data_IF_806630292267
#
_entry.id   IF_806630292267
#
_cell.length_a   1.000
_cell.length_b   1.000
_cell.length_c   1.000
_cell.angle_alpha   90.00
_cell.angle_beta   90.00
_cell.angle_gamma   90.00
#
_symmetry.space_group_name_H-M   'P 1'
#
loop_
_entity.id
_entity.type
_entity.pdbx_description
1 polymer ?
#
# COMPACT_ATOMS: atom_id res chain seq x y z
N UNK A 1 32.27 21.72 -14.44
CA UNK A 1 30.87 21.11 -14.50
C UNK A 1 30.18 20.95 -12.89
N UNK A 2 29.08 21.34 -12.77
CA UNK A 2 28.62 21.68 -11.37
C UNK A 2 27.88 20.32 -10.08
N UNK A 3 28.44 19.91 -9.01
CA UNK A 3 27.55 18.78 -8.26
C UNK A 3 26.70 19.45 -7.41
N UNK A 4 25.56 18.89 -7.38
CA UNK A 4 24.39 19.47 -6.79
C UNK A 4 23.88 17.96 -5.93
N UNK A 5 24.26 18.06 -4.62
CA UNK A 5 23.71 16.65 -3.88
C UNK A 5 22.19 16.74 -3.32
N UNK A 6 21.29 15.65 -3.74
CA UNK A 6 20.05 15.59 -3.37
C UNK A 6 19.51 14.06 -2.75
N UNK A 7 20.16 13.97 -1.55
CA UNK A 7 18.99 12.79 -0.36
C UNK A 7 17.70 12.63 -0.82
N UNK A 8 17.16 11.28 -0.93
CA UNK A 8 16.27 10.96 -1.15
C UNK A 8 15.71 11.35 -2.39
N UNK A 9 16.01 11.68 -3.65
CA UNK A 9 16.04 12.04 -4.94
C UNK A 9 14.74 10.66 -5.50
N UNK A 10 14.87 9.54 -5.02
CA UNK A 10 14.25 8.51 -5.49
C UNK A 10 13.01 8.64 -5.41
N UNK A 11 12.26 9.23 -3.66
CA UNK A 11 11.03 8.96 -3.27
C UNK A 11 10.34 9.75 -3.70
N UNK A 12 10.65 11.01 -4.55
CA UNK A 12 9.83 12.16 -5.33
C UNK A 12 10.25 12.34 -6.43
N UNK A 13 10.59 11.46 -7.85
CA UNK A 13 10.81 11.93 -9.37
C UNK A 13 10.30 12.57 -9.58
N UNK A 14 9.11 13.17 -9.64
CA UNK A 14 8.46 14.80 -9.99
C UNK A 14 8.91 16.07 -9.66
N UNK A 15 9.61 16.28 -8.34
CA UNK A 15 9.94 16.90 -7.62
C UNK A 15 11.66 17.19 -8.05
N UNK A 16 11.81 15.75 -8.66
CA UNK A 16 13.40 16.11 -8.89
C UNK A 16 13.02 16.23 -9.92
N UNK A 17 12.23 15.80 -11.19
CA UNK A 17 12.29 16.48 -12.63
C UNK A 17 11.63 17.76 -12.91
N UNK A 18 10.69 18.72 -12.08
CA UNK A 18 10.83 19.59 -12.16
C UNK A 18 11.63 21.21 -11.91
N UNK A 19 12.92 20.09 -11.04
CA UNK A 19 14.22 20.64 -10.63
C UNK A 19 14.86 20.90 -11.47
N UNK A 20 15.21 19.63 -12.38
CA UNK A 20 15.73 19.45 -13.46
C UNK A 20 15.25 20.78 -14.66
N UNK A 21 14.24 20.67 -14.99
CA UNK A 21 13.51 22.13 -15.43
C UNK A 21 13.77 23.24 -15.32
N UNK A 22 13.47 23.13 -13.59
CA UNK A 22 13.98 25.10 -13.15
C UNK A 22 15.90 24.97 -13.51
N UNK A 23 16.73 24.20 -13.27
CA UNK A 23 17.84 24.47 -13.43
C UNK A 23 18.15 24.48 -15.14
N UNK A 24 17.31 23.52 -16.08
CA UNK A 24 17.99 24.23 -17.45
C UNK A 24 17.34 25.38 -17.71
N UNK A 25 16.10 25.93 -17.19
CA UNK A 25 15.73 27.22 -17.23
C UNK A 25 16.57 28.24 -16.93
N UNK A 26 17.31 28.44 -15.93
CA UNK A 26 18.74 28.49 -15.97
C UNK A 26 19.43 28.29 -16.11
N UNK A 27 20.24 27.54 -17.35
CA UNK A 27 21.46 27.96 -18.29
C UNK A 27 22.06 26.46 -17.82
N UNK A 28 21.38 25.77 -16.98
CA UNK A 28 22.13 24.01 -16.37
C UNK A 28 21.73 23.20 -16.92
N UNK A 29 22.33 22.54 -18.10
CA UNK A 29 22.12 21.42 -18.67
C UNK A 29 22.04 19.87 -17.88
N UNK A 30 21.34 19.11 -17.52
CA UNK A 30 21.70 17.58 -16.77
C UNK A 30 22.93 16.83 -17.51
N UNK A 31 23.66 16.04 -17.05
CA UNK A 31 24.51 15.40 -17.57
C UNK A 31 24.74 14.01 -17.11
N UNK A 32 24.42 14.03 -16.01
CA UNK A 32 25.37 12.92 -15.11
C UNK A 32 24.52 12.60 -14.02
N UNK A 33 23.89 11.57 -13.43
CA UNK A 33 23.12 10.92 -12.44
C UNK A 33 24.36 10.06 -11.77
N UNK A 34 24.80 10.55 -10.29
CA UNK A 34 26.05 9.13 -9.75
C UNK A 34 24.56 8.62 -8.64
N UNK A 35 24.24 7.55 -9.07
CA UNK A 35 23.01 7.40 -8.09
C UNK A 35 23.56 6.78 -6.66
N UNK A 36 24.81 6.23 -6.32
CA UNK A 36 25.67 5.56 -4.84
C UNK A 36 25.43 6.96 -3.93
N UNK A 37 26.34 8.17 -4.94
CA UNK A 37 26.17 9.25 -3.86
C UNK A 37 25.35 10.11 -3.73
N UNK A 38 24.07 10.06 -4.65
CA UNK A 38 22.93 10.44 -4.85
C UNK A 38 23.12 12.04 -4.84
N UNK A 39 24.07 12.23 -6.45
CA UNK A 39 24.37 13.35 -6.75
C UNK A 39 24.15 13.85 -8.50
N UNK A 40 23.99 14.87 -8.43
CA UNK A 40 23.48 15.28 -10.24
C UNK A 40 24.39 15.90 -10.32
N UNK A 41 24.66 15.93 -11.84
CA UNK A 41 26.18 17.33 -12.47
C UNK A 41 25.71 17.52 -13.71
N UNK A 42 25.87 18.59 -13.47
CA UNK A 42 25.58 19.80 -14.59
C UNK A 42 26.32 20.19 -15.34
N UNK A 43 25.99 20.33 -16.64
CA UNK A 43 27.00 21.84 -17.29
C UNK A 43 26.13 22.99 -17.57
N UNK A 44 27.16 24.34 -17.84
CA UNK A 44 27.04 25.89 -18.43
C UNK A 44 26.28 25.42 -19.79
N UNK A 45 25.14 25.82 -20.23
CA UNK A 45 24.51 26.13 -20.96
C UNK A 45 23.54 26.90 -21.39
N UNK A 46 22.91 27.48 -22.57
CA UNK A 46 21.96 28.70 -22.58
C UNK A 46 20.85 28.19 -21.73
N UNK A 47 20.07 28.95 -20.85
CA UNK A 47 18.84 28.68 -21.17
C UNK A 47 17.86 28.08 -21.93
N UNK A 48 17.50 26.94 -21.55
CA UNK A 48 16.24 26.11 -22.67
C UNK A 48 15.34 26.16 -21.69
N UNK A 49 14.02 25.45 -22.30
CA UNK A 49 13.22 25.05 -21.15
C UNK A 49 12.73 23.48 -22.22
N UNK A 50 13.48 22.82 -21.25
CA UNK A 50 13.06 21.05 -21.60
C UNK A 50 12.53 20.99 -20.63
N UNK A 51 12.20 19.47 -20.88
CA UNK A 51 11.06 18.70 -20.25
C UNK A 51 11.94 17.54 -19.70
N UNK A 52 11.75 17.25 -18.49
CA UNK A 52 12.99 15.60 -17.59
C UNK A 52 12.13 15.00 -17.23
N UNK A 53 12.36 13.80 -17.82
CA UNK A 53 11.56 12.59 -17.22
C UNK A 53 11.99 11.63 -16.23
N UNK A 54 12.14 10.96 -15.43
CA UNK A 54 13.01 9.86 -14.61
C UNK A 54 12.03 8.56 -15.09
N UNK A 55 12.72 7.80 -15.49
CA UNK A 55 12.20 6.48 -15.61
C UNK A 55 13.27 5.45 -14.84
N UNK A 56 12.25 4.14 -14.59
CA UNK A 56 13.29 2.82 -13.51
C UNK A 56 13.13 1.77 -14.40
N UNK A 57 13.68 1.16 -15.00
CA UNK A 57 13.23 -0.18 -16.24
C UNK A 57 14.46 -0.77 -15.58
N UNK A 58 13.75 -2.01 -15.76
CA UNK A 58 14.91 -3.45 -15.43
C UNK A 58 14.83 -4.30 -16.64
N UNK A 59 13.93 -3.98 -17.54
CA UNK A 59 13.74 -4.75 -18.81
C UNK A 59 13.88 -4.13 -20.06
N UNK A 60 14.30 -2.98 -20.01
CA UNK A 60 14.57 -2.44 -21.47
C UNK A 60 15.95 -1.93 -20.79
N UNK A 61 17.52 -2.92 -21.79
CA UNK A 61 18.67 -2.55 -21.67
C UNK A 61 18.87 -0.96 -22.44
N UNK A 62 18.25 -0.03 -22.15
CA UNK A 62 18.71 1.45 -22.70
C UNK A 62 18.26 1.95 -23.76
N UNK A 63 16.93 1.33 -24.17
CA UNK A 63 16.40 1.73 -25.73
C UNK A 63 15.60 2.32 -25.22
N UNK A 64 14.89 3.36 -26.19
CA UNK A 64 13.52 3.64 -25.31
C UNK A 64 12.59 3.34 -26.51
N UNK A 65 11.20 2.82 -25.76
CA UNK A 65 10.04 2.56 -27.19
C UNK A 65 10.02 3.63 -28.61
N UNK A 66 10.07 3.07 -29.69
CA UNK A 66 10.36 3.87 -30.57
C UNK A 66 9.10 5.24 -30.62
N UNK A 67 7.94 4.93 -30.16
CA UNK A 67 6.89 5.73 -29.86
C UNK A 67 7.43 7.21 -29.08
N UNK A 68 8.61 6.80 -28.21
CA UNK A 68 8.64 7.86 -27.77
C UNK A 68 9.95 8.73 -28.06
N UNK A 69 11.06 8.09 -28.71
CA UNK A 69 11.44 8.39 -29.82
C UNK A 69 11.28 9.42 -30.56
N UNK A 70 10.16 9.01 -32.06
CA UNK A 70 9.24 9.77 -32.43
C UNK A 70 8.69 11.09 -31.71
N UNK A 71 8.54 10.73 -30.65
CA UNK A 71 7.82 12.52 -29.97
C UNK A 71 8.84 13.14 -29.69
N UNK A 72 10.10 12.61 -29.51
CA UNK A 72 11.57 13.76 -29.76
C UNK A 72 11.87 13.45 -28.10
N UNK A 73 11.68 12.47 -27.07
CA UNK A 73 12.37 11.91 -26.16
C UNK A 73 14.03 11.03 -26.49
N UNK A 74 15.09 11.83 -25.51
CA UNK A 74 16.65 11.34 -25.68
C UNK A 74 16.99 10.96 -24.50
N UNK A 75 17.51 9.89 -24.18
CA UNK A 75 18.50 9.65 -22.72
C UNK A 75 19.18 10.75 -22.79
N UNK A 76 19.49 11.28 -21.55
CA UNK A 76 20.02 12.24 -20.64
C UNK A 76 21.43 11.48 -19.64
N UNK A 77 20.95 10.60 -19.57
CA UNK A 77 21.64 10.15 -18.34
C UNK A 77 21.14 8.04 -18.36
N UNK A 78 22.32 7.48 -17.63
CA UNK A 78 21.62 6.27 -17.51
C UNK A 78 22.78 6.11 -16.01
N UNK A 79 21.93 5.23 -15.36
CA UNK A 79 22.81 4.85 -13.89
C UNK A 79 22.52 3.91 -13.63
N UNK A 80 22.97 2.89 -13.82
CA UNK A 80 22.26 1.05 -13.49
C UNK A 80 20.69 0.80 -14.09
N UNK A 81 19.69 0.57 -13.66
CA UNK A 81 18.11 0.47 -14.07
C UNK A 81 17.58 1.70 -13.85
N UNK A 82 18.35 3.07 -13.59
CA UNK A 82 17.29 4.67 -13.49
C UNK A 82 17.88 5.28 -14.93
N UNK A 83 17.00 6.13 -15.32
CA UNK A 83 17.15 6.85 -16.67
C UNK A 83 16.76 7.88 -16.62
N UNK A 84 17.45 8.79 -17.00
CA UNK A 84 17.05 10.07 -17.30
C UNK A 84 16.85 10.38 -18.70
N UNK A 85 15.45 10.78 -19.04
CA UNK A 85 15.01 11.60 -20.35
C UNK A 85 14.64 13.03 -20.29
N UNK A 86 15.29 13.28 -21.80
CA UNK A 86 15.15 14.49 -21.72
C UNK A 86 13.87 14.73 -23.26
N UNK A 87 13.32 16.33 -23.28
CA UNK A 87 12.61 16.52 -24.10
C UNK A 87 12.65 17.96 -24.06
N UNK A 88 13.08 18.88 -25.65
CA UNK A 88 12.94 20.18 -25.82
C UNK A 88 12.00 20.46 -25.87
N UNK A 89 10.74 19.71 -25.92
CA UNK A 89 9.00 20.57 -26.01
C UNK A 89 8.65 20.85 -24.31
N UNK A 90 8.56 22.14 -24.59
CA UNK A 90 7.54 22.17 -22.83
C UNK A 90 6.10 21.05 -22.50
N UNK A 91 5.97 20.64 -21.66
CA UNK A 91 4.83 19.85 -20.91
C UNK A 91 3.61 19.51 -21.45
N UNK A 92 3.65 20.86 -21.46
CA UNK A 92 1.82 21.03 -22.15
C UNK A 92 1.68 20.78 -23.66
N UNK A 93 3.02 20.21 -24.70
CA UNK A 93 2.91 20.07 -25.76
C UNK A 93 3.11 18.68 -26.18
N UNK A 94 3.46 17.93 -25.18
CA UNK A 94 3.75 15.91 -25.39
C UNK A 94 2.76 15.52 -25.13
N UNK A 95 2.22 14.60 -25.92
CA UNK A 95 1.09 13.72 -26.15
C UNK A 95 1.84 12.54 -25.64
N UNK A 96 2.84 12.13 -25.59
CA UNK A 96 3.15 10.77 -24.18
C UNK A 96 4.21 10.96 -23.68
N UNK A 97 4.30 10.50 -22.89
CA UNK A 97 4.88 10.54 -21.43
C UNK A 97 5.86 9.37 -21.28
N UNK A 98 6.81 8.31 -20.66
CA UNK A 98 7.18 7.72 -20.60
C UNK A 98 6.31 7.21 -19.23
N UNK A 99 6.24 5.48 -19.15
CA UNK A 99 6.01 5.29 -18.14
C UNK A 99 6.49 5.13 -17.07
N UNK A 100 5.91 5.52 -15.67
CA UNK A 100 6.22 5.53 -14.42
C UNK A 100 6.61 4.54 -13.62
N UNK A 101 6.24 3.28 -14.05
CA UNK A 101 5.60 1.95 -13.72
C UNK A 101 6.56 1.32 -12.31
N UNK A 102 7.91 1.62 -13.17
CA UNK A 102 9.17 0.72 -12.22
C UNK A 102 9.35 1.84 -11.21
N UNK A 103 9.21 2.82 -11.31
CA UNK A 103 9.78 3.57 -9.96
C UNK A 103 8.65 3.70 -8.96
N UNK A 104 7.43 2.81 -9.01
CA UNK A 104 6.74 2.90 -8.02
C UNK A 104 6.60 1.66 -7.05
N UNK A 105 7.58 0.52 -8.23
CA UNK A 105 7.69 -1.06 -8.25
C UNK A 105 8.65 -0.94 -6.82
N UNK A 106 9.39 0.02 -7.18
CA UNK A 106 11.05 -0.11 -6.84
C UNK A 106 10.72 1.17 -5.09
N UNK A 107 9.92 2.01 -5.24
CA UNK A 107 9.61 2.50 -3.84
C UNK A 107 8.84 1.65 -3.14
N UNK A 108 7.63 0.80 -3.79
CA UNK A 108 7.47 0.04 -2.94
C UNK A 108 8.25 -1.02 -2.23
N UNK A 109 9.24 -1.48 -2.79
CA UNK A 109 10.25 -2.75 -2.14
C UNK A 109 10.59 -1.61 -0.55
N UNK A 110 11.47 -0.82 -1.35
CA UNK A 110 12.05 0.03 -0.30
C UNK A 110 10.96 0.24 0.90
N UNK A 111 9.89 0.72 0.85
CA UNK A 111 8.74 1.06 1.52
C UNK A 111 8.76 -0.19 2.96
N UNK A 112 8.20 -1.65 1.91
CA UNK A 112 8.37 -3.16 2.83
C UNK A 112 9.28 -3.13 3.36
N UNK A 113 11.08 -3.17 2.98
CA UNK A 113 11.93 -2.91 3.52
C UNK A 113 12.26 -2.44 5.03
N UNK A 114 11.47 -0.75 4.93
CA UNK A 114 11.68 -0.22 5.96
C UNK A 114 10.17 -0.32 6.99
N UNK A 115 8.78 -1.21 6.50
CA UNK A 115 8.12 -1.81 7.42
C UNK A 115 8.76 -3.20 8.02
N UNK A 116 9.21 -3.72 7.55
CA UNK A 116 9.68 -5.62 7.99
C UNK A 116 10.44 -4.76 8.71
N UNK A 117 11.55 -3.54 8.91
CA UNK A 117 12.39 -3.01 9.67
C UNK A 117 12.01 -2.69 11.23
N UNK A 118 10.29 -1.49 11.36
CA UNK A 118 9.87 -1.51 12.23
C UNK A 118 9.31 -2.64 13.03
N UNK A 119 8.85 -3.40 12.14
CA UNK A 119 8.01 -4.88 12.32
C UNK A 119 9.15 -5.31 13.73
N UNK A 120 10.72 -5.39 13.15
CA UNK A 120 11.25 -6.41 13.84
C UNK A 120 11.77 -5.91 14.68
N UNK A 121 12.17 -3.85 15.21
CA UNK A 121 12.33 -3.38 15.60
C UNK A 121 10.72 -3.30 17.29
N UNK A 122 10.22 -3.23 16.46
CA UNK A 122 8.55 -3.03 17.73
C UNK A 122 8.68 -4.54 18.55
N UNK A 123 8.57 -6.04 17.69
CA UNK A 123 9.20 -6.74 18.17
C UNK A 123 9.94 -7.58 19.20
N UNK A 124 11.15 -6.61 18.70
CA UNK A 124 12.82 -6.93 20.06
C UNK A 124 12.25 -6.00 21.13
N UNK A 125 11.24 -5.10 20.92
CA UNK A 125 11.25 -4.21 21.99
C UNK A 125 9.77 -4.75 22.73
N UNK A 126 9.17 -5.67 22.30
CA UNK A 126 7.81 -5.78 22.95
C UNK A 126 8.13 -6.70 24.17
N UNK A 127 9.13 -7.23 24.39
CA UNK A 127 9.52 -8.07 25.55
C UNK A 127 9.70 -7.29 26.57
N UNK A 128 10.75 -6.35 26.62
CA UNK A 128 11.45 -5.41 27.51
C UNK A 128 10.24 -4.69 28.02
N UNK A 129 9.79 -4.31 26.83
CA UNK A 129 8.35 -3.23 27.35
C UNK A 129 7.27 -3.75 27.99
N UNK A 130 6.84 -5.11 27.71
CA UNK A 130 5.87 -5.40 28.54
C UNK A 130 6.31 -6.02 29.83
N UNK A 131 7.42 -6.66 30.02
CA UNK A 131 8.10 -6.26 31.35
C UNK A 131 8.23 -5.23 31.81
N UNK A 132 8.70 -4.16 31.43
CA UNK A 132 8.47 -2.84 32.31
C UNK A 132 7.62 -2.34 32.34
N UNK A 133 6.57 -2.16 31.78
CA UNK A 133 4.81 -2.34 31.97
C UNK A 133 4.06 -3.08 32.82
N UNK A 134 4.82 -4.36 33.10
CA UNK A 134 4.21 -5.04 34.32
C UNK A 134 4.51 -5.12 35.92
N UNK A 135 5.94 -4.65 35.67
CA UNK A 135 6.97 -4.19 37.04
C UNK A 135 6.07 -3.18 37.31
N UNK A 136 6.15 -1.94 36.47
CA UNK A 136 5.30 -0.53 36.61
C UNK A 136 3.91 -0.55 37.51
N UNK A 137 3.17 -1.60 37.11
CA UNK A 137 1.69 -2.00 37.55
C UNK A 137 1.80 -2.69 38.97
N UNK A 138 2.69 -3.32 39.22
CA UNK A 138 2.97 -4.24 40.14
C UNK A 138 3.50 -3.58 41.13
N UNK A 139 4.08 -2.18 41.32
CA UNK A 139 4.59 -1.37 42.18
C UNK A 139 6.00 -2.00 42.57
N UNK A 140 6.84 -2.42 41.53
CA UNK A 140 8.11 -3.16 42.34
C UNK A 140 9.07 -1.55 41.78
N UNK A 141 9.96 -1.77 42.71
CA UNK A 141 11.05 -0.81 42.50
C UNK A 141 12.28 -1.01 41.76
N UNK A 142 12.06 -0.01 40.77
CA UNK A 142 12.87 -0.18 39.47
C UNK A 142 13.82 -0.08 40.22
N UNK A 143 15.11 -1.43 40.11
CA UNK A 143 16.53 -1.27 40.31
C UNK A 143 17.28 -0.84 39.15
N UNK A 144 17.49 0.42 39.05
CA UNK A 144 18.66 0.62 37.61
C UNK A 144 19.78 -0.08 37.81
N UNK A 145 20.09 -0.98 37.38
CA UNK A 145 21.93 -1.56 37.39
C UNK A 145 22.51 -1.25 36.42
N UNK A 146 23.61 -0.65 36.64
CA UNK A 146 24.41 0.71 35.74
C UNK A 146 25.09 -0.55 35.31
N UNK A 147 25.20 -0.32 33.23
CA UNK A 147 25.67 -0.98 32.29
C UNK A 147 26.96 -1.31 32.53
N UNK A 148 28.54 -1.65 32.66
CA UNK A 148 29.30 -1.89 32.26
C UNK A 148 29.79 -1.43 31.24
N UNK A 149 28.81 -1.21 30.19
CA UNK A 149 29.15 -0.99 28.55
C UNK A 149 28.24 0.45 28.17
N UNK A 150 27.98 1.15 29.40
CA UNK A 150 26.74 1.72 29.04
C UNK A 150 27.16 2.51 27.49
N UNK A 151 28.27 3.54 27.22
CA UNK A 151 28.40 4.04 26.01
C UNK A 151 28.11 3.23 24.93
N UNK A 152 28.27 2.12 24.82
CA UNK A 152 27.45 1.08 24.03
C UNK A 152 26.20 1.11 23.57
N UNK A 153 25.36 0.89 24.82
CA UNK A 153 24.20 0.47 24.83
C UNK A 153 23.19 2.17 24.65
N UNK A 154 23.89 3.18 25.16
CA UNK A 154 22.95 4.61 24.70
C UNK A 154 23.32 4.82 23.39
N UNK A 155 24.81 4.10 22.73
CA UNK A 155 25.10 4.62 21.17
C UNK A 155 23.76 3.48 20.46
N UNK A 156 23.78 2.49 21.14
CA UNK A 156 22.81 1.38 19.97
C UNK A 156 21.32 2.03 19.90
N UNK A 157 21.14 2.38 21.20
CA UNK A 157 19.63 3.32 21.55
C UNK A 157 19.49 4.26 20.82
N UNK A 158 20.85 5.06 20.75
CA UNK A 158 20.50 6.31 19.86
C UNK A 158 20.43 5.61 18.12
N UNK A 159 20.76 4.67 18.06
CA UNK A 159 21.38 4.32 16.37
C UNK A 159 19.97 3.69 15.99
N UNK A 160 19.31 3.21 16.99
CA UNK A 160 17.80 2.50 17.08
C UNK A 160 16.55 3.77 16.98
N UNK A 161 16.67 4.59 17.67
CA UNK A 161 15.87 5.29 17.20
C UNK A 161 16.29 6.43 16.28
N UNK A 162 17.51 6.97 16.10
CA UNK A 162 17.31 7.64 14.36
C UNK A 162 16.88 6.59 12.79
N UNK A 163 17.26 4.98 13.01
CA UNK A 163 16.75 4.13 12.20
C UNK A 163 15.37 4.05 12.30
N UNK A 164 14.37 4.14 13.41
CA UNK A 164 12.81 4.41 13.00
C UNK A 164 12.80 5.90 12.66
N UNK A 165 13.51 6.78 13.03
CA UNK A 165 12.80 7.97 12.42
C UNK A 165 12.98 8.05 10.96
N UNK A 166 14.07 7.50 10.81
CA UNK A 166 14.29 7.23 9.02
C UNK A 166 13.04 6.51 8.56
N UNK A 167 12.93 5.31 8.70
CA UNK A 167 12.12 4.67 8.29
C UNK A 167 10.91 5.44 8.43
N UNK A 168 9.90 5.68 9.48
CA UNK A 168 8.87 6.28 9.68
C UNK A 168 8.98 7.65 8.65
N UNK A 169 10.04 8.45 8.24
CA UNK A 169 10.21 9.47 7.07
C UNK A 169 10.04 8.72 5.68
N UNK A 170 10.53 8.19 5.47
CA UNK A 170 10.75 7.35 4.45
C UNK A 170 8.87 6.89 3.75
N UNK A 171 8.74 6.18 4.87
CA UNK A 171 7.10 5.80 4.50
C UNK A 171 5.83 6.32 4.24
N UNK A 172 6.19 8.21 5.30
CA UNK A 172 5.25 9.09 5.24
C UNK A 172 5.60 9.64 3.85
N UNK A 173 6.97 9.71 3.82
CA UNK A 173 7.38 10.66 2.27
C UNK A 173 6.81 9.69 1.09
N UNK A 174 7.22 8.21 1.14
CA UNK A 174 6.86 7.96 -0.14
C UNK A 174 5.21 7.61 -0.14
N UNK A 175 4.58 7.18 0.79
CA UNK A 175 3.41 7.21 0.88
C UNK A 175 2.63 8.50 0.60
N UNK A 176 3.13 9.80 1.27
CA UNK A 176 2.61 11.04 0.63
C UNK A 176 2.50 11.08 -1.15
N UNK A 177 3.83 11.44 -1.49
CA UNK A 177 3.64 11.50 -2.79
C UNK A 177 2.91 10.67 -3.67
N UNK A 178 2.96 9.31 -3.21
CA UNK A 178 1.87 8.25 -3.99
C UNK A 178 0.37 8.43 -3.65
N UNK A 179 -0.33 9.38 -2.91
CA UNK A 179 -1.54 9.55 -2.59
C UNK A 179 -1.55 11.00 -3.50
N UNK A 180 -0.65 11.96 -3.75
CA UNK A 180 -0.77 12.98 -4.34
C UNK A 180 -0.84 12.49 -5.60
N UNK A 181 -0.25 11.53 -6.34
CA UNK A 181 -0.69 11.12 -7.55
C UNK A 181 -1.92 10.65 -7.55
N UNK A 182 -2.28 9.87 -6.74
CA UNK A 182 -3.72 8.94 -6.82
C UNK A 182 -4.37 9.72 -6.69
N UNK A 183 -4.15 10.30 -5.77
CA UNK A 183 -5.80 11.88 -6.14
C UNK A 183 -5.63 12.65 -7.01
N UNK A 184 -4.43 12.75 -7.67
CA UNK A 184 -5.12 14.03 -9.25
C UNK A 184 -5.13 13.06 -10.69
N UNK A 185 -4.75 11.62 -10.57
CA UNK A 185 -5.46 10.79 -11.56
C UNK A 185 -6.74 10.54 -10.91
N UNK A 186 -7.08 10.59 -9.50
CA UNK A 186 -8.87 9.73 -9.39
C UNK A 186 -9.91 11.63 -9.36
N UNK A 187 -9.22 12.85 -9.64
CA UNK A 187 -9.69 14.03 -9.41
C UNK A 187 -11.23 13.75 -10.84
N UNK A 188 -10.46 13.13 -11.56
CA UNK A 188 -11.15 13.12 -13.01
C UNK A 188 -12.26 11.53 -13.08
N UNK A 189 -12.25 10.96 -11.45
CA UNK A 189 -12.33 9.50 -12.42
C UNK A 189 -13.24 9.02 -11.01
N UNK A 190 -13.38 9.31 -9.97
CA UNK A 190 -13.84 8.78 -8.89
C UNK A 190 -15.66 9.72 -8.82
N UNK A 191 -16.30 8.27 -9.66
CA UNK A 191 -17.70 9.01 -9.51
C UNK A 191 -17.76 8.99 -7.98
N UNK A 192 -18.17 10.28 -7.46
CA UNK A 192 -18.22 10.10 -5.99
C UNK A 192 -19.52 9.09 -5.70
N UNK A 193 -18.97 8.65 -5.10
CA UNK A 193 -20.07 7.74 -4.50
C UNK A 193 -21.30 8.90 -3.42
N UNK A 194 -21.89 8.87 -3.96
CA UNK A 194 -22.91 10.09 -4.32
C UNK A 194 -23.22 10.54 -2.39
N UNK A 195 -22.53 11.69 -2.16
CA UNK A 195 -21.61 12.00 -0.91
C UNK A 195 -23.27 12.76 -0.25
N UNK A 196 -24.80 12.02 0.27
CA UNK A 196 -25.72 12.74 0.61
C UNK A 196 -25.07 13.68 1.87
N UNK A 197 -25.40 15.31 0.95
CA UNK A 197 -24.64 16.14 2.10
C UNK A 197 -25.24 15.68 3.76
N UNK A 198 -24.18 15.91 4.97
CA UNK A 198 -23.61 15.35 5.83
C UNK A 198 -24.98 15.62 6.44
N UNK A 199 -25.79 16.60 6.52
CA UNK A 199 -27.51 16.97 7.09
C UNK A 199 -28.38 15.47 6.64
N UNK A 200 -27.99 15.37 5.19
CA UNK A 200 -29.24 14.11 4.81
C UNK A 200 -28.87 13.13 5.54
N UNK A 201 -27.49 12.29 5.38
CA UNK A 201 -26.95 11.74 6.23
C UNK A 201 -27.12 11.08 7.64
N UNK A 202 -28.16 12.19 8.34
CA UNK A 202 -28.30 12.65 9.72
C UNK A 202 -29.76 12.44 9.38
N UNK A 203 -30.34 13.07 8.49
CA UNK A 203 -32.01 12.97 8.23
C UNK A 203 -32.12 11.18 8.52
N UNK A 204 -31.47 10.59 7.13
CA UNK A 204 -31.49 9.22 7.20
C UNK A 204 -31.23 8.18 8.31
N UNK A 205 -30.66 8.62 9.24
CA UNK A 205 -29.81 8.02 10.78
C UNK A 205 -31.18 8.20 11.46
N UNK A 206 -32.14 9.56 11.43
CA UNK A 206 -32.87 9.47 12.53
C UNK A 206 -34.63 8.99 12.10
N UNK A 207 -34.22 8.59 10.62
CA UNK A 207 -35.71 8.11 10.01
C UNK A 207 -35.60 6.63 10.27
N UNK A 208 -34.45 6.43 10.77
CA UNK A 208 -34.52 4.63 10.64
C UNK A 208 -34.19 3.99 9.10
N UNK A 209 -34.32 4.45 8.10
CA UNK A 209 -33.57 4.02 6.82
C UNK A 209 -32.22 3.83 6.46
N UNK A 210 -31.16 4.11 7.81
CA UNK A 210 -29.92 3.90 7.53
C UNK A 210 -29.49 2.51 8.36
N UNK A 211 -28.86 1.64 7.82
CA UNK A 211 -28.06 0.16 8.63
C UNK A 211 -26.59 0.52 8.83
N UNK A 212 -25.75 0.48 9.64
CA UNK A 212 -24.35 0.63 9.95
C UNK A 212 -24.27 -1.12 9.89
N UNK A 213 -22.99 -1.56 9.28
CA UNK A 213 -22.34 -3.06 9.76
C UNK A 213 -20.85 -2.78 9.84
N UNK A 214 -20.70 -3.32 10.70
CA UNK A 214 -18.87 -3.52 10.84
C UNK A 214 -18.38 -4.76 10.24
N UNK A 215 -17.72 -5.01 9.43
CA UNK A 215 -16.80 -6.14 9.31
C UNK A 215 -14.92 -6.02 9.08
N UNK A 216 -14.55 -6.48 10.08
CA UNK A 216 -13.18 -6.59 10.20
C UNK A 216 -12.41 -7.24 9.34
N UNK A 217 -11.58 -6.99 8.71
CA UNK A 217 -10.50 -8.43 8.46
C UNK A 217 -11.28 -8.72 6.86
N UNK A 218 -11.76 -8.57 6.38
CA UNK A 218 -12.64 -9.08 5.13
C UNK A 218 -11.64 -9.25 4.04
N UNK A 219 -10.36 -8.46 4.09
CA UNK A 219 -9.87 -8.85 3.32
C UNK A 219 -8.72 -9.91 3.67
N UNK A 220 -9.27 -10.72 4.08
CA UNK A 220 -8.43 -12.19 4.60
C UNK A 220 -9.43 -13.11 3.89
N UNK A 221 -10.27 -12.70 3.52
CA UNK A 221 -11.20 -13.61 3.01
C UNK A 221 -12.46 -13.33 1.92
N UNK A 222 -11.87 -12.79 0.77
CA UNK A 222 -12.61 -11.81 -0.24
C UNK A 222 -13.79 -12.29 -0.20
N UNK A 223 -14.11 -13.98 -0.70
CA UNK A 223 -14.95 -14.40 -1.46
C UNK A 223 -16.06 -14.56 -0.22
N UNK A 224 -16.06 -14.77 0.95
CA UNK A 224 -17.20 -15.12 2.04
C UNK A 224 -17.81 -13.46 2.39
N UNK A 225 -16.60 -11.55 2.14
CA UNK A 225 -17.21 -11.05 2.17
C UNK A 225 -18.23 -10.06 0.61
N UNK A 226 -17.54 -11.07 -0.01
CA UNK A 226 -18.53 -10.29 -1.52
C UNK A 226 -20.27 -10.98 -1.30
N UNK A 227 -20.25 -12.45 -0.53
CA UNK A 227 -21.45 -13.15 -0.69
C UNK A 227 -22.16 -12.62 0.55
N UNK A 228 -21.58 -11.47 1.49
CA UNK A 228 -21.83 -11.30 2.50
C UNK A 228 -22.38 -10.31 2.08
N UNK A 229 -22.16 -9.07 1.28
CA UNK A 229 -22.64 -8.42 0.30
C UNK A 229 -23.88 -8.43 -0.51
N UNK A 230 -24.22 -9.25 -1.44
CA UNK A 230 -24.75 -10.01 -2.10
C UNK A 230 -25.61 -9.83 -1.27
N UNK A 231 -25.99 -11.22 -0.09
CA UNK A 231 -26.98 -10.97 0.98
C UNK A 231 -27.97 -10.02 1.27
N UNK A 232 -26.97 -8.78 1.94
CA UNK A 232 -27.10 -7.24 2.25
C UNK A 232 -28.48 -7.03 1.25
N UNK A 233 -27.26 -7.18 0.13
CA UNK A 233 -28.60 -6.69 -1.26
C UNK A 233 -29.89 -7.41 -1.83
N UNK A 234 -29.94 -8.52 -1.47
CA UNK A 234 -30.91 -9.47 -1.83
C UNK A 234 -32.07 -8.92 -0.73
N UNK A 235 -31.66 -8.69 0.94
CA UNK A 235 -32.49 -8.59 1.71
C UNK A 235 -33.07 -6.91 1.63
N UNK A 236 -32.81 -6.25 0.88
CA UNK A 236 -33.23 -4.70 0.60
C UNK A 236 -32.17 -3.78 1.29
N UNK A 237 -31.39 -4.27 1.84
CA UNK A 237 -29.75 -3.30 2.21
C UNK A 237 -29.06 -3.13 1.32
N UNK A 238 -29.32 -2.03 0.97
CA UNK A 238 -27.90 -1.20 -0.62
C UNK A 238 -27.21 -1.07 -0.03
N UNK A 239 -25.76 -0.91 -0.64
CA UNK A 239 -24.62 -0.70 -0.34
C UNK A 239 -24.63 0.98 -0.66
N UNK A 240 -24.33 1.95 0.03
CA UNK A 240 -24.59 3.22 -0.03
C UNK A 240 -22.98 3.95 -0.12
N UNK A 241 -22.66 3.04 1.22
CA UNK A 241 -20.94 3.97 1.28
C UNK A 241 -20.09 2.77 1.94
N UNK A 242 -18.92 3.19 1.90
CA UNK A 242 -17.96 2.28 2.78
C UNK A 242 -17.00 3.49 3.86
N UNK A 243 -16.49 3.27 4.73
CA UNK A 243 -15.26 4.05 5.43
C UNK A 243 -14.36 4.12 4.75
N UNK A 244 -13.35 5.21 4.98
CA UNK A 244 -11.74 5.62 4.14
C UNK A 244 -10.97 4.51 4.78
N UNK A 245 -11.60 3.94 5.92
CA UNK A 245 -10.81 3.02 6.12
C UNK A 245 -10.93 1.22 5.30
N UNK A 246 -12.27 1.55 5.30
CA UNK A 246 -12.66 -0.04 4.39
C UNK A 246 -13.87 -0.80 5.39
N UNK A 247 -13.67 -0.73 7.14
CA UNK A 247 -14.29 -1.82 7.79
C UNK A 247 -15.71 -1.29 7.99
N UNK A 248 -16.05 0.00 7.96
CA UNK A 248 -17.26 0.06 8.79
C UNK A 248 -18.44 0.20 7.35
N UNK A 249 -19.53 -0.20 6.97
CA UNK A 249 -20.44 -0.32 5.80
C UNK A 249 -21.63 0.66 6.16
N UNK A 250 -21.96 1.17 5.31
CA UNK A 250 -23.35 1.96 5.17
C UNK A 250 -24.51 0.98 4.18
N UNK A 251 -25.32 1.25 4.64
CA UNK A 251 -26.58 0.57 4.04
C UNK A 251 -27.54 1.35 4.12
N UNK A 252 -28.16 1.44 2.87
CA UNK A 252 -29.81 2.29 2.97
C UNK A 252 -30.99 1.09 3.09
N UNK A 253 -32.44 1.20 3.20
CA UNK A 253 -33.21 0.37 3.32
C UNK A 253 -33.75 0.67 1.70
N UNK A 254 -33.70 -0.14 0.96
CA UNK A 254 -34.20 0.35 -0.69
C UNK A 254 -35.33 -1.39 -0.57
N UNK A 255 -35.37 -1.52 -2.17
CA UNK A 255 -35.57 -2.59 -2.86
C UNK A 255 -34.90 -3.44 -2.85
N UNK A 256 -34.94 -5.14 -2.64
CA UNK A 256 -34.03 -6.07 -2.59
C UNK A 256 -33.26 -6.15 -4.11
N UNK A 257 -32.18 -5.93 -4.32
CA UNK A 257 -31.64 -6.26 -5.83
C UNK A 257 -30.44 -7.35 -5.84
N UNK A 258 -30.63 -8.02 -7.15
CA UNK A 258 -29.35 -8.58 -7.70
C UNK A 258 -27.74 -8.08 -7.98
N UNK A 259 -27.20 -7.64 -7.02
CA UNK A 259 -26.22 -7.05 -7.42
C UNK A 259 -24.98 -8.51 -6.87
N UNK A 260 -24.12 -8.06 -7.86
CA UNK A 260 -22.58 -9.20 -7.83
C UNK A 260 -21.29 -7.70 -7.02
N UNK A 261 -21.07 -8.58 -6.29
CA UNK A 261 -19.57 -7.89 -5.67
C UNK A 261 -18.55 -8.50 -5.97
N UNK A 262 -17.16 -8.15 -6.33
CA UNK A 262 -15.48 -8.18 -6.60
C UNK A 262 -15.13 -7.79 -5.98
N UNK A 263 -14.07 -8.43 -4.79
CA UNK A 263 -13.08 -7.67 -3.82
C UNK A 263 -11.54 -8.05 -4.40
N UNK A 264 -11.27 -6.98 -5.37
CA UNK A 264 -9.84 -7.22 -6.20
C UNK A 264 -8.86 -6.37 -5.68
N UNK A 265 -7.31 -7.24 -5.28
CA UNK A 265 -6.60 -6.70 -5.02
C UNK A 265 -5.73 -6.03 -6.03
N UNK A 266 -5.25 -5.11 -6.16
CA UNK A 266 -4.51 -4.57 -7.28
C UNK A 266 -2.83 -4.32 -6.65
N UNK A 267 -1.59 -4.70 -6.73
CA UNK A 267 0.03 -3.89 -5.54
C UNK A 267 -0.14 -2.98 -6.31
N UNK A 268 -0.65 -2.52 -7.98
CA UNK A 268 -0.03 -0.79 -8.48
C UNK A 268 -1.55 -0.55 -9.84
N UNK A 269 -2.42 0.24 -9.24
CA UNK A 269 -3.87 0.70 -9.95
C UNK A 269 -3.24 1.70 -11.18
N UNK A 270 -3.57 1.37 -12.08
CA UNK A 270 -3.74 2.71 -13.06
C UNK A 270 -4.42 3.02 -13.32
N UNK A 271 -5.13 4.28 -14.04
CA UNK A 271 -6.36 4.70 -14.99
C UNK A 271 -7.06 3.22 -15.82
N UNK A 272 -6.18 3.20 -16.70
CA UNK A 272 -6.56 1.89 -17.77
C UNK A 272 -7.22 0.69 -16.44
N UNK A 273 -6.75 0.40 -15.56
CA UNK A 273 -7.12 -0.77 -15.02
C UNK A 273 -9.09 -0.61 -14.39
N UNK A 274 -9.11 0.74 -14.14
CA UNK A 274 -10.56 1.72 -13.76
C UNK A 274 -10.93 1.42 -14.99
N UNK A 275 -10.15 2.15 -16.22
CA UNK A 275 -11.40 2.15 -17.20
C UNK A 275 -11.40 1.02 -18.04
N UNK A 276 -10.91 -0.07 -18.31
CA UNK A 276 -11.02 -1.71 -18.72
C UNK A 276 -12.68 -1.79 -17.59
N UNK A 277 -12.68 -1.51 -16.61
CA UNK A 277 -13.82 -2.48 -15.68
C UNK A 277 -14.80 -1.42 -15.23
N UNK A 278 -15.01 -0.33 -16.15
CA UNK A 278 -16.22 0.58 -15.88
C UNK A 278 -16.78 0.19 -17.39
N UNK A 279 -15.91 -0.05 -18.85
CA UNK A 279 -16.63 -0.03 -20.07
C UNK A 279 -17.11 -1.44 -19.86
N UNK A 280 -16.76 -2.40 -18.56
CA UNK A 280 -17.33 -3.99 -18.76
C UNK A 280 -18.30 -3.66 -18.07
N UNK A 281 -19.14 -2.56 -17.70
CA UNK A 281 -20.19 -2.70 -16.33
C UNK A 281 -19.90 -2.18 -15.38
N UNK A 282 -18.82 -2.64 -14.82
CA UNK A 282 -18.99 -2.18 -13.05
C UNK A 282 -18.83 -0.93 -12.58
N UNK A 283 -19.21 -0.76 -11.46
CA UNK A 283 -19.00 0.43 -11.15
C UNK A 283 -17.92 0.39 -9.45
N UNK A 284 -17.44 1.25 -9.37
CA UNK A 284 -16.52 1.37 -8.28
C UNK A 284 -17.51 1.30 -6.80
N UNK A 285 -17.59 0.75 -5.74
CA UNK A 285 -18.02 0.95 -4.34
C UNK A 285 -17.55 1.35 -3.37
N UNK A 286 -16.22 0.74 -3.48
CA UNK A 286 -15.12 1.11 -2.34
C UNK A 286 -13.41 1.09 -2.80
N UNK A 287 -12.73 2.29 -2.59
CA UNK A 287 -11.46 2.24 -2.79
C UNK A 287 -10.38 2.38 -1.61
N UNK A 288 -9.86 1.62 -1.41
CA UNK A 288 -8.70 1.27 -0.09
C UNK A 288 -7.41 2.83 -0.14
N UNK A 289 -7.58 3.34 0.59
CA UNK A 289 -6.39 4.42 0.68
C UNK A 289 -4.75 4.02 0.86
N UNK A 290 -4.80 2.93 1.23
CA UNK A 290 -3.51 2.24 1.61
C UNK A 290 -2.44 2.09 0.89
N UNK A 291 -1.33 2.52 0.81
CA UNK A 291 -0.45 2.95 -0.03
C UNK A 291 0.06 1.29 -0.55
N UNK A 292 -0.04 0.30 0.71
CA UNK A 292 0.37 -1.31 0.44
C UNK A 292 -0.36 -1.93 0.05
N UNK A 293 -1.62 -2.25 0.03
CA UNK A 293 -2.63 -2.72 -0.41
C UNK A 293 -4.02 -2.03 -1.00
N UNK A 294 -3.76 -2.23 -2.50
CA UNK A 294 -4.94 -1.66 -2.98
C UNK A 294 -6.26 -2.56 -3.14
N UNK A 295 -7.44 -2.43 -2.31
CA UNK A 295 -8.50 -3.23 -2.65
C UNK A 295 -9.33 -2.19 -3.17
N UNK A 296 -9.89 -2.21 -4.27
CA UNK A 296 -11.29 -1.63 -4.71
C UNK A 296 -12.50 -3.03 -5.04
N UNK A 297 -13.67 -2.46 -4.57
CA UNK A 297 -14.35 -3.35 -4.55
C UNK A 297 -15.12 -2.82 -5.66
N UNK A 298 -16.04 -3.58 -6.33
CA UNK A 298 -16.44 -3.77 -7.62
C UNK A 298 -17.94 -4.12 -7.27
N UNK A 299 -18.96 -3.41 -7.61
CA UNK A 299 -20.03 -3.85 -8.05
C UNK A 299 -20.66 -3.92 -9.55
N UNK A 300 -21.77 -4.58 -9.67
CA UNK A 300 -22.16 -4.72 -11.03
C UNK A 300 -23.83 -5.34 -10.92
N UNK A 301 -25.20 -4.68 -11.12
CA UNK A 301 -26.26 -5.37 -11.33
C UNK A 301 -26.75 -6.13 -11.98
N UNK A 302 -27.26 -7.05 -12.18
CA UNK A 302 -27.73 -8.27 -13.39
C UNK A 302 -29.10 -8.77 -12.60
N UNK A 303 -29.59 -9.44 -13.84
CA UNK A 303 -31.14 -9.71 -13.70
C UNK A 303 -31.08 -11.23 -12.95
N UNK A 304 -32.53 -11.57 -12.45
CA UNK A 304 -32.33 -13.07 -12.51
C UNK A 304 -32.90 -13.78 -13.43
N UNK A 305 -31.77 -14.52 -13.69
CA UNK A 305 -32.09 -15.82 -14.88
C UNK A 305 -30.52 -15.22 -15.59
N UNK A 306 -30.17 -14.04 -15.63
CA UNK A 306 -28.71 -13.82 -16.13
C UNK A 306 -27.34 -14.29 -15.73
N UNK A 307 -26.57 -14.51 -15.65
CA UNK A 307 -25.58 -15.58 -15.36
C UNK A 307 -24.46 -14.10 -14.97
N UNK A 308 -23.77 -14.61 -13.56
CA UNK A 308 -23.22 -13.21 -12.37
C UNK A 308 -22.03 -13.03 -13.22
N UNK A 309 -21.85 -12.19 -13.30
CA UNK A 309 -21.03 -10.79 -13.79
C UNK A 309 -19.42 -11.49 -13.54
N UNK A 310 -18.61 -12.26 -13.75
CA UNK A 310 -17.12 -11.71 -13.74
C UNK A 310 -16.22 -10.96 -13.98
N UNK A 311 -15.80 -10.50 -12.93
CA UNK A 311 -14.49 -9.58 -13.51
C UNK A 311 -13.05 -9.94 -14.22
N UNK A 312 -12.77 -11.03 -14.42
CA UNK A 312 -11.75 -11.89 -14.74
C UNK A 312 -12.58 -13.13 -15.55
N UNK A 313 -12.38 -12.99 -16.86
CA UNK A 313 -12.63 -14.05 -17.99
C UNK A 313 -11.61 -14.94 -18.01
N UNK A 314 -10.25 -14.93 -17.19
CA UNK A 314 -9.28 -15.94 -16.83
C UNK A 314 -8.95 -16.23 -15.44
N UNK A 315 -9.87 -17.21 -15.36
CA UNK A 315 -9.90 -18.49 -13.78
C UNK A 315 -7.65 -18.60 -13.46
N UNK A 316 -6.75 -18.35 -14.18
CA UNK A 316 -5.30 -18.99 -14.16
C UNK A 316 -4.66 -17.76 -13.30
N UNK A 317 -5.49 -16.37 -13.89
CA UNK A 317 -4.72 -15.12 -13.25
C UNK A 317 -5.35 -14.71 -12.27
N UNK A 318 -6.68 -15.08 -11.92
CA UNK A 318 -7.42 -15.07 -10.39
C UNK A 318 -6.75 -15.71 -9.74
N UNK A 319 -6.53 -17.10 -9.85
CA UNK A 319 -5.93 -17.83 -8.49
C UNK A 319 -4.29 -17.69 -8.45
N UNK A 320 -3.29 -17.22 -9.64
CA UNK A 320 -1.94 -16.60 -9.41
C UNK A 320 -1.81 -15.09 -8.45
N UNK A 321 -2.88 -14.89 -8.77
CA UNK A 321 -3.28 -13.33 -7.81
C UNK A 321 -3.14 -13.81 -6.07
N UNK A 322 -4.46 -14.58 -5.57
CA UNK A 322 -4.82 -15.53 -4.46
C UNK A 322 -3.77 -15.39 -4.21
N UNK A 323 -2.54 -16.59 -4.66
CA UNK A 323 -1.66 -17.34 -3.91
C UNK A 323 -0.73 -16.71 -3.59
N UNK A 324 -0.30 -14.80 -4.44
CA UNK A 324 0.68 -14.31 -3.80
C UNK A 324 0.29 -13.69 -2.99
N UNK A 325 -1.02 -13.09 -2.88
CA UNK A 325 -1.47 -12.22 -1.63
C UNK A 325 -1.06 -13.14 -1.06
N UNK A 326 -1.81 -14.63 -0.15
CA UNK A 326 -1.19 -15.48 0.60
C UNK A 326 0.34 -15.54 1.34
N UNK A 327 1.00 -15.58 0.01
CA UNK A 327 2.62 -15.73 0.41
C UNK A 327 3.44 -15.12 1.06
N UNK A 328 2.57 -13.03 0.87
CA UNK A 328 3.35 -12.13 1.31
C UNK A 328 2.53 -12.15 2.10
N UNK A 329 1.43 -11.93 2.61
CA UNK A 329 0.74 -12.16 4.18
C UNK A 329 1.62 -13.10 5.35
N UNK A 330 1.77 -14.33 4.54
CA UNK A 330 2.99 -15.56 5.13
C UNK A 330 4.00 -14.97 5.74
N UNK A 331 4.87 -14.48 4.84
CA UNK A 331 6.08 -13.61 4.80
C UNK A 331 5.92 -12.56 5.47
N UNK A 332 4.71 -11.77 5.36
CA UNK A 332 4.84 -10.78 6.59
C UNK A 332 4.14 -11.03 8.28
N UNK A 333 3.64 -11.56 8.23
CA UNK A 333 3.30 -12.51 9.36
C UNK A 333 3.95 -13.57 10.31
N UNK A 334 4.54 -14.64 9.61
CA UNK A 334 5.17 -15.72 9.75
C UNK A 334 6.69 -15.17 11.15
N UNK A 335 7.32 -14.66 10.94
CA UNK A 335 8.11 -13.93 12.17
C UNK A 335 7.62 -13.02 12.89
N UNK A 336 6.18 -12.75 13.18
CA UNK A 336 5.66 -12.12 13.94
C UNK A 336 5.47 -13.28 14.96
N UNK A 337 4.51 -14.48 13.92
CA UNK A 337 3.91 -15.95 14.50
C UNK A 337 5.63 -16.41 15.78
N UNK A 338 6.36 -16.32 14.88
CA UNK A 338 8.01 -16.93 15.59
C UNK A 338 7.95 -16.67 16.65
N UNK A 339 8.00 -15.18 17.18
CA UNK A 339 8.39 -14.35 17.93
C UNK A 339 7.76 -14.62 19.16
N UNK A 340 5.90 -14.79 18.71
CA UNK A 340 5.06 -14.98 19.78
C UNK A 340 5.22 -16.53 19.92
N UNK A 341 5.33 -17.49 19.23
CA UNK A 341 5.61 -18.99 19.55
C UNK A 341 6.94 -18.83 21.11
N UNK A 342 7.90 -18.25 20.54
CA UNK A 342 9.23 -18.63 21.14
C UNK A 342 9.01 -17.70 22.57
N UNK A 343 8.38 -16.73 22.87
CA UNK A 343 7.84 -16.45 24.41
C UNK A 343 6.58 -17.22 24.94
N UNK A 344 5.74 -18.07 24.01
CA UNK A 344 5.08 -18.91 24.44
C UNK A 344 5.68 -20.04 25.26
N UNK A 345 6.39 -20.44 24.52
CA UNK A 345 7.38 -21.70 24.92
C UNK A 345 7.70 -21.60 26.19
N UNK A 346 8.79 -20.75 26.76
CA UNK A 346 9.30 -20.94 28.11
C UNK A 346 8.12 -20.61 29.04
N UNK A 347 7.31 -20.19 28.75
CA UNK A 347 6.09 -19.67 29.54
C UNK A 347 5.19 -20.82 29.87
N UNK A 348 5.23 -21.99 29.07
CA UNK A 348 4.46 -23.59 29.57
C UNK A 348 5.50 -24.47 30.21
N UNK A 349 6.60 -24.13 29.84
CA UNK A 349 7.74 -24.98 30.54
C UNK A 349 8.32 -24.71 32.12
N UNK A 350 7.68 -23.20 32.49
CA UNK A 350 8.19 -22.53 33.64
C UNK A 350 7.25 -23.06 35.01
N UNK A 351 7.35 -23.77 35.73
CA UNK A 351 7.18 -24.61 37.03
C UNK A 351 6.89 -23.27 37.75
N UNK A 352 5.85 -23.34 38.65
CA UNK A 352 5.72 -22.22 39.64
C UNK A 352 5.44 -21.13 39.52
N UNK A 353 4.89 -20.71 38.36
CA UNK A 353 4.13 -19.08 37.52
C UNK A 353 2.76 -18.72 37.69
N UNK A 354 3.54 -17.31 38.55
CA UNK A 354 2.34 -16.20 38.65
C UNK A 354 1.96 -16.30 37.69
N UNK A 355 0.40 -15.92 37.94
CA UNK A 355 -0.45 -15.62 36.24
C UNK A 355 -0.05 -14.22 36.58
N UNK A 356 0.01 -13.58 35.26
CA UNK A 356 0.17 -12.29 34.46
C UNK A 356 -0.14 -12.05 33.45
N UNK A 357 -0.39 -10.88 33.11
CA UNK A 357 -1.31 -9.97 32.18
C UNK A 357 -0.76 -9.93 30.71
N UNK A 358 1.05 -9.90 30.41
CA UNK A 358 1.53 -9.92 29.66
C UNK A 358 1.42 -11.29 28.56
N UNK A 359 0.90 -12.32 29.39
CA UNK A 359 0.91 -13.99 28.85
C UNK A 359 -0.20 -14.10 27.94
N UNK A 360 -1.55 -13.74 28.12
CA UNK A 360 -2.68 -13.76 27.48
C UNK A 360 -2.31 -12.77 26.29
N UNK A 361 -2.01 -11.87 26.55
CA UNK A 361 -1.45 -10.99 25.64
C UNK A 361 -0.90 -11.67 24.40
N UNK A 362 0.14 -12.61 24.71
CA UNK A 362 0.91 -13.22 23.64
C UNK A 362 0.25 -14.18 22.96
N UNK A 363 -0.55 -14.91 24.26
CA UNK A 363 -1.90 -16.28 23.19
C UNK A 363 -2.44 -15.44 22.15
N UNK A 364 -3.04 -14.64 22.62
CA UNK A 364 -4.42 -13.43 21.97
C UNK A 364 -3.88 -13.21 20.53
N UNK A 365 -2.50 -12.46 20.51
CA UNK A 365 -1.76 -12.09 19.49
C UNK A 365 -1.22 -13.36 18.47
N UNK A 366 -0.56 -14.48 19.11
CA UNK A 366 -0.79 -15.77 18.26
C UNK A 366 -1.75 -16.52 17.39
N UNK A 367 -3.06 -16.16 18.28
CA UNK A 367 -4.30 -16.52 17.78
C UNK A 367 -4.60 -15.71 16.59
N UNK A 368 -4.50 -14.62 16.48
CA UNK A 368 -4.70 -13.29 15.79
C UNK A 368 -4.01 -14.00 14.86
N UNK A 369 -3.38 -13.14 14.59
CA UNK A 369 -1.76 -13.90 13.56
C UNK A 369 -2.19 -14.91 12.77
N UNK A 370 -2.39 -16.20 13.18
CA UNK A 370 -2.10 -17.26 12.90
C UNK A 370 -3.68 -17.17 11.74
N UNK A 371 -4.64 -16.75 12.83
CA UNK A 371 -5.98 -16.75 11.85
C UNK A 371 -6.07 -15.84 10.55
N UNK A 372 -5.20 -15.33 10.45
CA UNK A 372 -5.06 -14.10 9.52
C UNK A 372 -4.56 -15.19 7.99
N UNK A 373 -3.12 -15.70 8.20
CA UNK A 373 -2.50 -16.58 7.51
C UNK A 373 -3.64 -17.75 7.03
N UNK A 374 -4.42 -18.46 8.14
CA UNK A 374 -5.31 -19.61 7.86
C UNK A 374 -6.35 -19.26 7.09
N UNK A 375 -6.82 -17.96 6.96
CA UNK A 375 -7.82 -17.63 6.06
C UNK A 375 -7.70 -17.25 5.08
N UNK A 376 -6.41 -16.72 4.73
CA UNK A 376 -5.78 -16.21 3.22
C UNK A 376 -5.79 -17.96 2.61
N UNK A 377 -4.83 -18.73 3.14
CA UNK A 377 -4.65 -19.64 2.73
C UNK A 377 -6.54 -20.63 1.96
N UNK A 378 -7.17 -20.60 3.11
CA UNK A 378 -8.43 -21.14 2.91
C UNK A 378 -8.80 -20.92 1.88
N UNK A 379 -8.96 -19.29 1.90
CA UNK A 379 -9.45 -18.50 0.72
C UNK A 379 -8.81 -18.79 -0.71
N UNK A 380 -7.37 -19.07 -1.21
CA UNK A 380 -6.72 -19.72 -2.01
C UNK A 380 -7.05 -21.32 -2.58
N UNK A 381 -7.06 -22.04 -1.24
CA UNK A 381 -7.64 -23.18 -1.42
C UNK A 381 -9.54 -23.59 -1.96
N UNK A 382 -10.21 -22.59 -1.55
CA UNK A 382 -12.02 -22.62 -1.73
C UNK A 382 -11.05 -22.19 -3.65
N UNK A 383 -10.85 -20.99 -3.63
CA UNK A 383 -10.76 -20.59 -5.01
C UNK A 383 -10.25 -21.66 -6.18
N UNK A 384 -9.40 -22.08 -5.78
CA UNK A 384 -8.72 -23.54 -6.57
C UNK A 384 -9.76 -24.81 -6.89
N UNK A 385 -10.46 -25.21 -5.69
CA UNK A 385 -11.59 -25.61 -5.59
C UNK A 385 -12.49 -25.56 -6.54
N UNK A 386 -12.97 -24.24 -7.04
CA UNK A 386 -13.64 -24.12 -7.79
C UNK A 386 -13.59 -23.76 -9.02
N UNK A 387 -12.11 -23.54 -9.57
CA UNK A 387 -11.53 -23.94 -10.89
C UNK A 387 -11.59 -24.87 -11.19
N UNK A 388 -11.32 -26.11 -10.40
CA UNK A 388 -10.99 -27.71 -10.46
C UNK A 388 -12.30 -28.40 -10.75
N UNK A 389 -13.63 -27.54 -10.38
CA UNK A 389 -15.19 -28.08 -10.41
C UNK A 389 -15.51 -27.87 -11.72
#
# INVERSE_FOLDING_TARGET
>A
MIKKYRPFWSYDTERVERWLEDNAAKGYRFTKLNRWMRCFYFQKSAPETMTYRISFDKAQKGHLPGVLMEEGWRIASKSGNWSVVENNKPASEIKAEPVQEGIFRHNQWVMYGFIGLLCYLAGVLLLPGAMFVSSWMNGEEIQVEPSPWWALTYSLLVLAVLTVVLAVYSIVKITGTRKAFSNRSLEGEVVPNKALGKQEEKKWKRSGRMVVKVKMGWMYAPDKFEHWLEKMERQGFNLYRVSKIGTIFYFTKGRPRTMAYRADYQNVVHKSYYDLHREAGWETAFQSISGLEKWVIWRQEYKEGEERPQLYSDPTTHLKHARRISITYTILFLPLILVYVSNIIPMLTAEGTTFSWHRILFVVAFVLFSSFIFRMWSYYGRLRKSFSA
#
